data_IF_678604821494
#
_entry.id   IF_678604821494
#
_cell.length_a   1.000
_cell.length_b   1.000
_cell.length_c   1.000
_cell.angle_alpha   90.00
_cell.angle_beta   90.00
_cell.angle_gamma   90.00
#
_symmetry.space_group_name_H-M   'P 1'
#
loop_
_entity.id
_entity.type
_entity.pdbx_description
1 polymer ?
#
# COMPACT_ATOMS: atom_id res chain seq x y z
N UNK A 1 -10.10 -55.40 -28.19
CA UNK A 1 -10.38 -54.86 -26.80
C UNK A 1 -9.02 -54.49 -25.96
N UNK A 2 -8.20 -55.15 -25.98
CA UNK A 2 -6.82 -55.04 -25.34
C UNK A 2 -5.81 -54.07 -25.72
N UNK A 3 -5.75 -53.70 -27.34
CA UNK A 3 -5.12 -52.67 -28.20
C UNK A 3 -5.57 -51.18 -27.94
N UNK A 4 -6.41 -51.19 -27.56
CA UNK A 4 -7.38 -49.82 -27.00
C UNK A 4 -7.14 -49.24 -25.73
N UNK A 5 -7.11 -49.77 -25.31
CA UNK A 5 -7.07 -49.87 -23.46
C UNK A 5 -5.42 -49.82 -23.76
N UNK A 6 -4.10 -49.71 -24.01
CA UNK A 6 -3.16 -49.39 -23.97
C UNK A 6 -2.83 -48.18 -24.54
N UNK A 7 -3.42 -47.81 -25.97
CA UNK A 7 -3.41 -46.69 -26.65
C UNK A 7 -3.75 -45.61 -25.55
N UNK A 8 -5.13 -46.08 -24.69
CA UNK A 8 -5.80 -45.09 -23.83
C UNK A 8 -4.61 -44.51 -22.67
N UNK A 9 -4.34 -45.56 -22.04
CA UNK A 9 -2.97 -45.48 -21.40
C UNK A 9 -1.89 -44.33 -21.68
N UNK A 10 -1.53 -44.68 -22.54
CA UNK A 10 -0.38 -43.88 -23.44
C UNK A 10 -1.10 -42.63 -23.34
N UNK A 11 -1.91 -42.36 -23.94
CA UNK A 11 -2.17 -40.89 -23.95
C UNK A 11 -2.78 -40.41 -22.50
N UNK A 12 -2.97 -41.04 -21.62
CA UNK A 12 -3.70 -40.30 -20.47
C UNK A 12 -2.10 -39.66 -19.66
N UNK A 13 -1.22 -40.58 -20.12
CA UNK A 13 0.21 -40.69 -19.50
C UNK A 13 0.81 -39.65 -19.89
N UNK A 14 0.92 -39.44 -21.45
CA UNK A 14 1.74 -38.43 -22.27
C UNK A 14 1.06 -36.98 -21.75
N UNK A 15 -0.32 -37.05 -21.59
CA UNK A 15 -1.51 -35.85 -20.87
C UNK A 15 -0.92 -35.13 -19.78
N UNK A 16 -0.55 -36.12 -18.54
CA UNK A 16 -0.37 -35.80 -17.26
C UNK A 16 1.34 -35.65 -17.23
N UNK A 17 1.99 -36.26 -18.37
CA UNK A 17 3.54 -35.53 -17.77
C UNK A 17 3.73 -33.91 -18.82
N UNK A 18 2.66 -33.93 -20.02
CA UNK A 18 2.83 -32.83 -20.43
C UNK A 18 2.02 -31.22 -19.46
N UNK A 19 1.34 -31.75 -18.47
CA UNK A 19 0.23 -30.94 -17.74
C UNK A 19 1.42 -30.64 -16.98
N UNK A 20 2.02 -31.88 -16.47
CA UNK A 20 3.19 -31.58 -15.29
C UNK A 20 4.20 -30.66 -15.61
N UNK A 21 4.92 -30.68 -16.94
CA UNK A 21 5.89 -29.95 -17.57
C UNK A 21 5.52 -28.68 -17.77
N UNK A 22 4.30 -28.32 -18.21
CA UNK A 22 3.72 -27.26 -18.13
C UNK A 22 3.59 -26.54 -16.56
N UNK A 23 3.29 -27.00 -15.99
CA UNK A 23 2.74 -26.46 -14.28
C UNK A 23 4.48 -26.02 -13.72
N UNK A 24 5.51 -27.17 -14.55
CA UNK A 24 6.95 -27.12 -13.79
C UNK A 24 7.84 -26.05 -14.26
N UNK A 25 7.28 -25.58 -15.86
CA UNK A 25 7.77 -24.29 -16.65
C UNK A 25 7.24 -23.30 -16.98
N UNK A 26 5.79 -23.10 -16.17
CA UNK A 26 4.91 -21.90 -15.40
C UNK A 26 4.96 -21.82 -14.17
N UNK A 27 5.99 -22.65 -13.45
CA UNK A 27 5.76 -21.55 -12.06
C UNK A 27 6.37 -20.43 -11.99
N UNK A 28 4.95 -19.75 -11.22
CA UNK A 28 5.28 -18.45 -11.46
C UNK A 28 6.63 -18.19 -10.54
N UNK A 29 7.28 -16.84 -11.08
CA UNK A 29 8.39 -16.50 -10.47
C UNK A 29 7.95 -16.48 -8.66
N UNK A 30 8.70 -17.02 -7.54
CA UNK A 30 7.92 -16.72 -6.46
C UNK A 30 8.04 -15.09 -6.31
N UNK A 31 6.66 -14.39 -5.58
CA UNK A 31 6.52 -13.08 -5.64
C UNK A 31 7.88 -13.01 -5.12
N UNK A 32 8.52 -12.03 -5.44
CA UNK A 32 9.71 -10.95 -4.72
C UNK A 32 9.08 -10.66 -3.56
N UNK A 33 9.12 -10.97 -2.12
CA UNK A 33 8.60 -10.36 -1.32
C UNK A 33 9.20 -9.10 -1.40
N UNK A 34 7.71 -7.52 -1.54
CA UNK A 34 7.99 -6.69 -1.64
C UNK A 34 7.89 -6.05 -0.59
N UNK A 35 8.82 -5.78 0.18
CA UNK A 35 9.21 -5.08 1.64
C UNK A 35 8.53 -3.38 1.41
N UNK A 36 7.99 -3.18 2.98
CA UNK A 36 8.05 -2.14 3.64
C UNK A 36 8.47 -1.58 4.11
N UNK A 37 8.93 -0.35 3.56
CA UNK A 37 10.34 0.66 4.12
C UNK A 37 10.05 0.23 5.84
N UNK A 38 11.51 0.30 6.44
CA UNK A 38 10.95 0.50 8.08
C UNK A 38 10.50 1.87 8.87
N UNK A 39 10.05 1.46 10.26
CA UNK A 39 9.22 2.53 10.56
C UNK A 39 10.08 3.60 11.08
N UNK A 40 9.95 4.46 10.47
CA UNK A 40 11.10 5.72 10.92
C UNK A 40 10.15 6.96 11.44
N UNK A 41 10.21 7.76 12.38
CA UNK A 41 9.76 9.05 12.70
C UNK A 41 10.97 10.01 13.18
N UNK A 42 11.21 10.64 13.02
CA UNK A 42 12.53 12.02 12.98
C UNK A 42 11.94 12.89 13.25
N UNK A 43 12.37 13.92 14.01
CA UNK A 43 12.12 15.19 14.06
C UNK A 43 13.63 16.23 14.27
N UNK A 44 13.51 16.95 13.53
CA UNK A 44 14.87 17.58 13.20
C UNK A 44 14.49 18.90 12.81
N UNK A 45 15.05 19.94 13.82
CA UNK A 45 15.18 21.47 13.58
C UNK A 45 13.84 22.12 13.01
N UNK A 46 12.33 21.92 13.14
CA UNK A 46 11.34 22.20 12.92
C UNK A 46 10.46 21.25 11.47
N UNK A 47 11.27 20.18 10.81
CA UNK A 47 10.68 19.32 10.32
C UNK A 47 10.56 17.94 10.64
N UNK A 48 9.57 17.32 10.51
CA UNK A 48 9.26 16.12 10.32
C UNK A 48 9.57 15.14 9.12
N UNK A 49 9.76 13.85 9.63
CA UNK A 49 9.89 13.03 8.45
C UNK A 49 9.48 11.56 8.86
N UNK A 50 8.88 10.85 8.28
CA UNK A 50 8.03 9.97 8.53
C UNK A 50 8.51 8.62 7.08
N UNK A 51 9.00 7.74 7.24
CA UNK A 51 9.11 6.62 6.44
C UNK A 51 8.50 5.28 6.99
N UNK A 52 7.67 4.39 6.39
CA UNK A 52 6.80 3.43 6.41
C UNK A 52 6.15 2.66 5.41
N UNK A 53 4.75 2.40 5.74
CA UNK A 53 3.60 1.91 4.66
C UNK A 53 2.43 2.10 5.52
N UNK A 54 1.32 2.55 4.59
CA UNK A 54 0.14 1.97 5.30
C UNK A 54 -0.47 1.04 5.23
N UNK A 55 -1.03 0.79 6.79
CA UNK A 55 -1.93 -0.50 6.30
C UNK A 55 -3.12 -0.36 6.72
N UNK A 56 -4.38 -0.46 5.77
CA UNK A 56 -5.31 -0.22 5.75
C UNK A 56 -6.40 -1.56 7.02
N UNK A 57 -6.99 -0.93 8.37
CA UNK A 57 -7.31 -1.33 9.19
C UNK A 57 -8.91 -1.22 8.88
N UNK A 58 -9.37 -0.45 8.13
CA UNK A 58 -11.10 -0.28 7.45
C UNK A 58 -11.23 0.75 5.80
N UNK A 59 -12.06 0.30 5.84
CA UNK A 59 -12.04 0.61 4.07
C UNK A 59 -11.69 -0.42 3.35
N UNK A 60 -11.92 -0.17 2.05
CA UNK A 60 -11.33 -1.19 0.97
C UNK A 60 -10.24 -0.61 0.39
N UNK A 61 -9.02 -1.67 0.49
CA UNK A 61 -7.46 -1.39 -0.36
C UNK A 61 -7.58 -2.35 -1.22
N UNK A 62 -7.22 -2.35 -2.39
CA UNK A 62 -6.57 -3.10 -3.37
C UNK A 62 -5.52 -3.75 -2.78
N UNK A 63 -5.06 -5.38 -3.47
CA UNK A 63 -4.10 -6.40 -2.44
C UNK A 63 -2.60 -5.55 -3.40
N UNK A 64 -1.80 -5.18 -2.02
CA UNK A 64 -0.62 -4.73 -2.31
C UNK A 64 0.24 -4.02 -1.42
N UNK A 65 1.55 -3.63 -1.77
CA UNK A 65 2.60 -3.71 -0.47
C UNK A 65 2.97 -2.13 -0.93
N UNK A 66 2.69 -0.91 -0.21
CA UNK A 66 3.19 0.67 -0.29
C UNK A 66 4.14 0.49 0.50
N UNK A 67 5.17 1.63 0.16
CA UNK A 67 6.03 3.04 0.78
C UNK A 67 5.78 4.09 0.77
N UNK A 68 5.59 4.51 2.03
CA UNK A 68 5.14 6.76 2.18
C UNK A 68 6.28 6.65 2.46
N UNK A 69 6.63 8.45 2.41
CA UNK A 69 7.62 9.38 2.65
C UNK A 69 6.95 10.74 3.35
N UNK A 70 6.69 10.77 4.27
CA UNK A 70 5.82 11.99 4.59
C UNK A 70 7.19 12.98 4.76
N UNK A 71 6.59 14.32 4.80
CA UNK A 71 8.01 15.55 4.90
C UNK A 71 6.95 16.56 5.31
N UNK A 72 6.82 16.73 7.02
CA UNK A 72 6.00 18.11 7.46
C UNK A 72 7.03 19.38 8.16
N UNK A 73 6.80 20.86 7.60
CA UNK A 73 7.28 21.73 8.11
C UNK A 73 6.77 22.16 9.18
N UNK A 74 6.88 22.78 10.37
CA UNK A 74 6.39 23.61 10.75
C UNK A 74 6.50 25.26 10.66
N UNK A 75 6.96 25.56 10.07
CA UNK A 75 7.35 27.35 10.04
C UNK A 75 6.06 27.67 8.53
N UNK A 76 6.28 26.69 7.44
CA UNK A 76 5.49 26.62 6.13
C UNK A 76 4.09 25.78 6.99
N UNK A 77 3.54 25.27 7.68
CA UNK A 77 2.11 24.59 8.17
C UNK A 77 2.04 23.87 7.08
N UNK A 78 2.87 22.91 6.90
CA UNK A 78 3.00 21.87 5.48
C UNK A 78 3.25 20.80 5.76
N UNK A 79 2.63 19.33 5.06
CA UNK A 79 3.28 18.38 5.29
C UNK A 79 3.14 18.00 2.86
N UNK A 80 4.19 17.19 3.00
CA UNK A 80 3.90 16.70 1.61
C UNK A 80 4.54 14.86 1.93
N UNK A 81 3.39 13.97 1.09
CA UNK A 81 3.28 12.63 1.67
C UNK A 81 3.96 12.50 -0.06
N UNK A 82 5.03 11.80 -0.25
CA UNK A 82 5.06 10.62 -1.68
C UNK A 82 4.67 9.14 -1.39
N UNK A 83 3.89 8.80 -2.25
CA UNK A 83 3.18 7.30 -1.48
C UNK A 83 3.07 6.39 -3.08
N UNK A 84 3.96 5.54 -2.55
CA UNK A 84 4.30 4.17 -3.81
C UNK A 84 3.52 2.85 -3.68
N UNK A 85 2.99 2.53 -4.86
CA UNK A 85 2.57 1.13 -4.32
C UNK A 85 2.79 0.00 -4.87
N UNK A 86 3.00 -1.52 -5.08
CA UNK A 86 2.90 -2.56 -5.95
C UNK A 86 1.80 -3.05 -5.73
N UNK A 87 0.92 -2.90 -6.86
CA UNK A 87 -0.56 -3.83 -7.19
C UNK A 87 -0.50 -4.66 -7.65
N UNK A 88 -0.96 -6.56 -6.67
CA UNK A 88 -0.41 -7.40 -7.49
C UNK A 88 -1.89 -7.72 -8.26
N UNK A 89 -1.66 -8.27 -9.19
CA UNK A 89 -3.01 -8.83 -10.06
C UNK A 89 -2.57 -10.11 -10.77
N UNK A 90 -3.38 -10.96 -11.48
CA UNK A 90 -3.10 -12.38 -11.95
C UNK A 90 -2.60 -12.29 -13.45
N UNK A 91 -2.18 -10.92 -13.83
CA UNK A 91 -1.24 -10.87 -15.23
C UNK A 91 -0.02 -10.03 -14.82
N UNK A 92 0.38 -9.62 -13.81
CA UNK A 92 1.65 -9.10 -13.39
C UNK A 92 1.33 -8.47 -12.11
N UNK A 93 2.17 -7.41 -12.14
CA UNK A 93 2.21 -6.17 -10.96
C UNK A 93 2.78 -4.80 -11.42
N UNK A 94 1.50 -3.72 -10.84
CA UNK A 94 1.32 -2.53 -11.31
C UNK A 94 1.77 -1.30 -10.64
N UNK A 95 3.05 -0.87 -11.22
CA UNK A 95 3.56 0.34 -9.70
C UNK A 95 2.51 1.85 -10.01
N UNK A 96 2.17 2.19 -8.82
CA UNK A 96 1.50 3.67 -8.64
C UNK A 96 2.31 4.15 -7.72
N UNK A 97 2.46 5.42 -8.43
CA UNK A 97 2.90 6.85 -7.46
C UNK A 97 2.05 7.88 -7.59
N UNK A 98 1.97 8.40 -6.20
CA UNK A 98 0.99 9.89 -5.94
C UNK A 98 1.83 10.61 -5.16
N UNK A 99 1.42 11.85 -4.70
CA UNK A 99 1.59 12.62 -4.15
C UNK A 99 0.62 13.55 -2.91
N UNK A 100 0.33 13.64 -1.92
CA UNK A 100 -0.42 14.29 -1.69
C UNK A 100 0.36 15.70 -0.58
N UNK A 101 -0.67 16.77 -0.62
CA UNK A 101 -0.14 17.98 -0.08
C UNK A 101 -1.40 18.37 1.24
N UNK A 102 -0.44 18.97 2.27
CA UNK A 102 -1.45 19.10 3.38
C UNK A 102 -1.23 20.28 3.98
N UNK A 103 -2.53 20.96 4.19
CA UNK A 103 -1.71 22.38 5.52
C UNK A 103 -2.14 21.32 6.79
N UNK A 104 -1.30 21.93 7.40
CA UNK A 104 -1.07 21.82 8.86
C UNK A 104 -2.34 22.47 9.51
N UNK A 105 -2.94 21.31 10.53
CA UNK A 105 -4.09 22.18 11.69
C UNK A 105 -3.84 22.41 12.76
N UNK A 106 -3.28 21.50 13.45
CA UNK A 106 -2.44 21.68 14.41
C UNK A 106 -1.36 20.86 14.49
N UNK A 107 0.04 21.42 15.01
CA UNK A 107 1.25 20.60 15.57
C UNK A 107 1.43 21.46 16.95
N UNK A 108 1.62 20.83 18.34
CA UNK A 108 2.54 20.51 19.77
C UNK A 108 2.82 19.82 19.80
N UNK A 109 3.27 19.48 21.10
CA UNK A 109 4.62 18.93 21.59
C UNK A 109 4.31 17.14 21.48
N UNK A 110 2.34 17.03 21.68
CA UNK A 110 1.71 15.73 21.52
C UNK A 110 1.92 14.82 20.53
N UNK A 111 1.01 15.69 19.51
CA UNK A 111 0.90 15.47 17.76
C UNK A 111 1.07 16.29 16.82
N UNK A 112 0.93 16.05 15.56
CA UNK A 112 0.60 16.95 14.24
C UNK A 112 -0.98 16.66 13.57
N UNK A 113 -1.68 17.48 13.08
CA UNK A 113 -2.73 16.73 12.28
C UNK A 113 -2.76 17.54 10.96
N UNK A 114 -3.05 17.00 9.81
CA UNK A 114 -2.82 17.81 8.79
C UNK A 114 -4.30 17.58 7.80
N UNK A 115 -4.51 18.71 6.97
CA UNK A 115 -5.33 17.57 6.21
C UNK A 115 -5.18 18.29 4.72
N UNK A 116 -5.04 17.09 3.55
CA UNK A 116 -4.98 17.10 2.10
C UNK A 116 -6.79 17.35 1.91
N UNK A 117 -7.18 18.63 1.06
CA UNK A 117 -8.43 18.63 1.25
C UNK A 117 -8.68 18.01 -0.47
N UNK A 118 -10.02 17.10 -0.81
CA UNK A 118 -10.14 16.53 -1.99
C UNK A 118 -9.19 15.89 -2.97
N UNK A 119 -8.27 15.46 -2.07
CA UNK A 119 -7.06 15.16 -2.61
C UNK A 119 -6.79 13.52 -2.82
N UNK A 120 -8.19 12.60 -3.20
CA UNK A 120 -7.97 11.40 -3.74
C UNK A 120 -9.30 11.83 -4.75
N UNK A 121 -9.51 11.56 -5.69
CA UNK A 121 -10.20 11.92 -7.18
C UNK A 121 -11.02 12.97 -6.71
N UNK A 122 -10.65 14.58 -6.62
CA UNK A 122 -11.62 15.22 -6.24
C UNK A 122 -12.66 15.09 -4.95
N UNK A 123 -12.77 14.15 -4.56
CA UNK A 123 -14.07 13.98 -3.47
C UNK A 123 -13.76 13.57 -2.20
N UNK A 124 -12.64 12.68 -2.12
CA UNK A 124 -12.18 12.63 -0.45
C UNK A 124 -10.78 13.12 0.27
N UNK A 125 -11.43 13.68 1.35
CA UNK A 125 -10.25 14.74 2.47
C UNK A 125 -9.41 13.61 2.98
N UNK A 126 -8.21 13.68 2.61
CA UNK A 126 -7.03 12.88 3.53
C UNK A 126 -6.87 13.83 4.95
N UNK A 127 -7.32 13.03 5.90
CA UNK A 127 -6.61 13.66 7.54
C UNK A 127 -5.58 12.36 8.18
N UNK A 128 -4.55 13.38 8.01
CA UNK A 128 -2.96 12.88 8.74
C UNK A 128 -3.38 13.10 10.10
N UNK A 129 -2.85 12.12 10.78
CA UNK A 129 -2.45 12.26 12.63
C UNK A 129 -1.20 11.43 12.72
N UNK A 130 -0.27 12.71 13.52
CA UNK A 130 1.18 11.76 13.77
C UNK A 130 0.94 11.47 15.00
N UNK A 131 1.13 10.79 16.07
CA UNK A 131 1.41 10.82 17.10
C UNK A 131 2.81 10.59 17.75
N UNK A 132 3.68 12.00 18.12
CA UNK A 132 5.47 11.93 18.29
C UNK A 132 5.63 11.28 19.51
N UNK A 133 5.13 11.09 20.08
CA UNK A 133 5.67 10.56 21.33
C UNK A 133 5.21 8.91 21.24
N UNK A 134 4.37 8.32 20.96
CA UNK A 134 4.54 7.38 20.25
C UNK A 134 4.65 6.79 19.39
N UNK A 135 5.36 7.60 18.58
CA UNK A 135 5.99 7.28 16.88
C UNK A 135 5.13 6.57 16.21
N UNK A 136 3.77 6.65 16.12
CA UNK A 136 2.86 6.09 15.00
C UNK A 136 2.47 7.07 14.30
N UNK A 137 1.58 6.80 13.45
CA UNK A 137 0.64 7.95 12.62
C UNK A 137 -1.14 7.10 12.34
N UNK A 138 -1.75 8.12 11.94
CA UNK A 138 -3.14 7.40 11.18
C UNK A 138 -3.15 8.03 10.00
N UNK A 139 -3.92 7.67 9.33
CA UNK A 139 -4.28 8.30 7.86
C UNK A 139 -5.97 7.86 7.72
N UNK A 140 -6.82 8.77 7.60
CA UNK A 140 -8.16 8.79 7.36
C UNK A 140 -8.82 9.50 6.14
N UNK A 141 -9.62 9.00 5.49
CA UNK A 141 -10.12 8.91 4.43
C UNK A 141 -11.72 9.26 4.51
N UNK A 142 -12.34 10.23 3.99
CA UNK A 142 -13.54 10.43 4.16
C UNK A 142 -14.07 11.61 2.96
N UNK A 143 -15.27 11.05 2.32
CA UNK A 143 -16.13 12.78 1.36
C UNK A 143 -16.07 13.57 1.83
N UNK A 144 -15.45 14.80 1.08
CA UNK A 144 -15.58 15.73 1.08
C UNK A 144 -17.45 16.29 1.00
N UNK A 145 -17.80 17.78 1.44
CA UNK A 145 -19.23 17.88 1.61
C UNK A 145 -19.92 17.91 -0.17
N UNK A 146 -20.64 16.87 -0.28
CA UNK A 146 -21.49 16.98 -1.50
C UNK A 146 -20.61 16.06 -2.22
N UNK A 147 -20.02 15.02 -1.86
CA UNK A 147 -19.82 13.73 -2.45
C UNK A 147 -20.42 12.33 -2.02
N UNK A 148 -20.49 11.29 -2.51
CA UNK A 148 -20.50 10.23 -2.41
C UNK A 148 -19.30 9.38 -2.59
N UNK A 149 -18.73 8.85 -1.32
CA UNK A 149 -17.35 7.86 -1.98
C UNK A 149 -17.42 6.56 -0.60
N UNK A 150 -16.23 6.04 -0.59
CA UNK A 150 -16.26 5.28 0.50
C UNK A 150 -15.26 5.50 1.32
N UNK A 151 -15.53 5.22 2.66
CA UNK A 151 -14.48 6.02 3.53
C UNK A 151 -13.43 5.18 4.10
N UNK A 152 -12.20 5.14 5.21
CA UNK A 152 -11.34 4.18 5.57
C UNK A 152 -10.26 4.72 5.99
N UNK A 153 -9.50 3.91 7.06
CA UNK A 153 -8.63 4.43 7.76
C UNK A 153 -7.36 3.12 7.83
N UNK A 154 -6.09 3.84 7.39
CA UNK A 154 -5.00 3.40 7.64
C UNK A 154 -3.95 3.50 8.67
N UNK A 155 -2.99 2.71 9.61
CA UNK A 155 -2.52 3.26 10.12
C UNK A 155 -0.63 2.54 9.30
N UNK A 156 0.25 3.78 10.17
CA UNK A 156 1.31 3.80 9.53
C UNK A 156 2.34 2.21 10.46
N UNK A 157 2.50 1.59 9.52
CA UNK A 157 3.70 0.74 9.73
C UNK A 157 4.87 0.61 9.44
N UNK A 158 5.73 -0.77 9.76
CA UNK A 158 7.04 -0.76 8.75
C UNK A 158 8.29 -1.77 8.81
N UNK A 159 8.43 -2.54 8.36
CA UNK A 159 9.16 -4.03 8.49
C UNK A 159 10.55 -3.62 9.76
N UNK A 160 10.72 -4.83 10.37
CA UNK A 160 11.70 -4.95 10.88
C UNK A 160 13.24 -4.51 10.61
N UNK A 161 14.11 -3.68 11.29
CA UNK A 161 15.45 -3.35 11.23
C UNK A 161 16.71 -4.77 11.13
#
# INVERSE_FOLDING_TARGET
MHRYFKYLLIALASALGTSYAVLWLVQPSPLENTTIPPLLLKEQQGELVLWGGWKTVEGYQAHGVNAVEVRCNRERGTCSEAFATILHHDAGEDLEAQAFHYQVTRWDETRLEAIAARAMEQCLDRHLVIHLQDKSADLRWSPSAGCEADQGHAVLVGDPL
#
